data_IF_192330883744
#
_entry.id   IF_192330883744
#
_cell.length_a   1.000
_cell.length_b   1.000
_cell.length_c   1.000
_cell.angle_alpha   90.00
_cell.angle_beta   90.00
_cell.angle_gamma   90.00
#
_symmetry.space_group_name_H-M   'P 1'
#
loop_
_entity.id
_entity.type
_entity.pdbx_description
1 polymer ?
#
# COMPACT_ATOMS: atom_id res chain seq x y z
N UNK A 1 -28.46 1.00 -38.99
CA UNK A 1 -28.81 2.03 -37.88
C UNK A 1 -29.30 1.11 -37.23
N UNK A 2 -28.84 1.38 -35.65
CA UNK A 2 -29.43 0.21 -34.50
C UNK A 2 -28.99 -1.13 -34.43
N UNK A 3 -28.33 -1.34 -33.41
CA UNK A 3 -28.38 -0.99 -31.76
C UNK A 3 -27.06 -0.95 -31.49
N UNK A 4 -26.76 0.22 -30.69
CA UNK A 4 -25.50 0.21 -29.69
C UNK A 4 -26.17 -0.08 -28.87
N UNK A 5 -25.77 -1.30 -28.12
CA UNK A 5 -25.97 -2.22 -27.11
C UNK A 5 -25.79 -0.72 -25.98
N UNK A 6 -26.86 -0.19 -25.21
CA UNK A 6 -26.03 0.47 -23.54
C UNK A 6 -25.30 -0.46 -22.83
N UNK A 7 -24.21 -0.57 -22.73
CA UNK A 7 -23.59 -1.07 -21.31
C UNK A 7 -23.92 0.33 -20.60
N UNK A 8 -24.67 -0.09 -19.74
CA UNK A 8 -25.26 0.77 -18.52
C UNK A 8 -24.66 0.09 -17.07
N UNK A 9 -23.24 0.42 -17.32
CA UNK A 9 -22.42 0.38 -16.13
C UNK A 9 -23.18 0.61 -14.92
N UNK A 10 -23.79 -0.37 -13.53
CA UNK A 10 -24.54 0.17 -12.74
C UNK A 10 -23.79 1.25 -12.19
N UNK A 11 -24.14 2.05 -11.48
CA UNK A 11 -22.97 3.45 -10.77
C UNK A 11 -22.77 2.53 -9.51
N UNK A 12 -21.52 1.98 -9.57
CA UNK A 12 -20.91 1.48 -8.28
C UNK A 12 -20.93 2.58 -7.46
N UNK A 13 -21.62 2.41 -6.28
CA UNK A 13 -21.84 3.55 -4.90
C UNK A 13 -20.61 2.86 -4.36
N UNK A 14 -19.31 3.86 -4.12
CA UNK A 14 -18.28 3.84 -3.66
C UNK A 14 -18.89 3.92 -2.29
N UNK A 15 -18.73 2.67 -1.70
CA UNK A 15 -19.36 2.59 -0.48
C UNK A 15 -17.95 2.44 0.99
N UNK A 16 -17.71 4.12 1.45
CA UNK A 16 -16.82 4.15 2.30
C UNK A 16 -17.20 3.18 3.90
N UNK A 17 -16.57 2.46 3.85
CA UNK A 17 -16.49 1.41 5.44
C UNK A 17 -16.33 2.30 6.46
N UNK A 18 -17.47 3.28 6.84
CA UNK A 18 -17.70 3.65 7.91
C UNK A 18 -16.44 3.66 8.90
N UNK A 19 -16.54 2.43 9.84
CA UNK A 19 -15.97 1.88 10.79
C UNK A 19 -14.30 2.27 10.80
N UNK A 20 -13.91 1.42 9.06
CA UNK A 20 -12.20 1.61 9.40
C UNK A 20 -12.47 3.17 8.69
N UNK A 21 -12.97 4.01 8.37
CA UNK A 21 -12.40 5.40 7.68
C UNK A 21 -12.36 6.19 9.15
N UNK A 22 -13.43 6.39 9.93
CA UNK A 22 -13.16 6.87 11.37
C UNK A 22 -12.22 6.24 12.06
N UNK A 23 -12.21 5.13 12.30
CA UNK A 23 -10.89 4.52 13.97
C UNK A 23 -9.60 5.03 12.79
N UNK A 24 -9.79 4.62 11.47
CA UNK A 24 -8.06 4.97 11.24
C UNK A 24 -7.89 7.00 10.98
N UNK A 25 -9.14 7.01 10.68
CA UNK A 25 -8.69 9.10 10.64
C UNK A 25 -8.72 9.44 12.45
N UNK A 26 -9.32 9.02 12.99
CA UNK A 26 -9.20 9.19 14.24
C UNK A 26 -7.67 8.91 14.76
N UNK A 27 -7.17 7.93 14.81
CA UNK A 27 -5.60 7.36 14.71
C UNK A 27 -4.91 7.86 14.92
N UNK A 28 -5.13 8.62 13.27
CA UNK A 28 -4.05 9.19 12.52
C UNK A 28 -3.88 11.11 13.69
N UNK A 29 -5.14 11.22 13.90
CA UNK A 29 -5.21 12.41 14.14
C UNK A 29 -4.68 12.78 15.25
N UNK A 30 -5.10 11.75 15.94
CA UNK A 30 -4.73 11.30 17.88
C UNK A 30 -3.44 11.60 17.53
N UNK A 31 -2.54 11.09 16.87
CA UNK A 31 -0.94 10.43 16.84
C UNK A 31 -0.43 11.45 15.95
N UNK A 32 -0.99 12.52 15.34
CA UNK A 32 -0.48 13.48 14.84
C UNK A 32 -0.71 15.42 16.14
N UNK A 33 -1.68 14.85 16.88
CA UNK A 33 -1.87 15.65 17.41
C UNK A 33 -0.71 15.64 18.69
N UNK A 34 -0.51 14.35 19.19
CA UNK A 34 0.58 14.34 20.08
C UNK A 34 1.99 14.48 19.53
N UNK A 35 1.76 14.20 18.66
CA UNK A 35 3.85 14.35 17.64
C UNK A 35 3.97 15.98 17.68
N UNK A 36 2.55 16.81 17.13
CA UNK A 36 3.17 18.27 17.05
C UNK A 36 3.15 19.05 18.54
N UNK A 37 2.28 18.48 20.13
CA UNK A 37 2.11 19.44 20.82
C UNK A 37 3.65 18.69 21.36
N UNK A 38 4.13 17.96 21.29
CA UNK A 38 5.60 17.37 21.90
C UNK A 38 6.62 17.07 20.95
N UNK A 39 6.97 17.43 19.99
CA UNK A 39 7.86 16.85 18.98
C UNK A 39 9.14 16.82 19.64
N UNK A 40 9.94 17.35 20.53
CA UNK A 40 11.27 16.86 20.94
C UNK A 40 11.22 15.19 21.40
N UNK A 41 9.54 15.19 22.03
CA UNK A 41 9.93 13.86 22.58
C UNK A 41 9.72 13.05 22.14
N UNK A 42 8.40 13.31 20.81
CA UNK A 42 8.51 12.83 19.62
C UNK A 42 9.43 12.04 18.78
N UNK A 43 10.60 13.13 18.60
CA UNK A 43 11.72 12.70 17.60
C UNK A 43 12.57 11.99 18.14
N UNK A 44 13.00 12.06 19.52
CA UNK A 44 13.44 11.11 20.14
C UNK A 44 12.87 9.77 20.76
N UNK A 45 11.56 9.45 20.73
CA UNK A 45 11.14 8.46 20.67
C UNK A 45 11.01 7.51 19.42
N UNK A 46 10.77 8.11 18.27
CA UNK A 46 10.65 8.00 17.04
C UNK A 46 12.02 7.74 16.28
N UNK A 47 12.98 8.57 16.83
CA UNK A 47 14.37 7.86 16.45
C UNK A 47 15.49 7.06 17.23
N UNK A 48 14.70 6.64 18.30
CA UNK A 48 15.37 5.28 19.24
C UNK A 48 13.94 4.13 18.60
N UNK A 49 13.09 4.42 18.08
CA UNK A 49 12.16 3.31 17.91
C UNK A 49 12.84 3.10 16.15
N UNK A 50 13.17 3.87 15.29
CA UNK A 50 13.86 3.78 13.80
C UNK A 50 15.23 3.30 14.01
N UNK A 51 15.93 3.78 15.30
CA UNK A 51 17.14 3.01 14.88
C UNK A 51 17.19 1.47 15.63
N UNK A 52 16.17 1.45 16.84
CA UNK A 52 16.47 -0.28 17.16
C UNK A 52 15.71 -1.15 16.00
N UNK A 53 14.75 -0.75 14.87
CA UNK A 53 14.29 -1.09 14.09
C UNK A 53 15.29 -2.09 13.05
N UNK A 54 15.87 -0.60 12.86
CA UNK A 54 17.49 -0.92 11.70
C UNK A 54 18.37 -1.84 12.09
N UNK A 55 18.86 -1.68 13.68
CA UNK A 55 19.29 -2.80 14.03
C UNK A 55 18.92 -3.82 14.17
N UNK A 56 17.50 -3.88 14.49
CA UNK A 56 17.48 -5.64 14.31
C UNK A 56 16.45 -6.25 13.56
N UNK A 57 15.74 -5.32 12.72
CA UNK A 57 14.97 -6.01 11.14
C UNK A 57 16.28 -5.41 10.03
N UNK A 58 17.21 -4.37 10.07
CA UNK A 58 18.02 -4.01 8.77
C UNK A 58 18.21 -5.38 7.86
N UNK A 59 19.01 -5.84 8.71
CA UNK A 59 19.57 -7.37 7.68
C UNK A 59 18.20 -8.26 7.33
N UNK A 60 17.08 -8.36 7.90
CA UNK A 60 15.94 -9.00 7.01
C UNK A 60 15.25 -8.34 6.57
N UNK A 61 15.56 -6.98 6.03
CA UNK A 61 14.83 -6.06 5.41
C UNK A 61 16.03 -6.22 4.30
N UNK A 62 16.76 -6.14 3.97
CA UNK A 62 17.83 -6.00 2.95
C UNK A 62 17.37 -7.08 2.54
N UNK A 63 17.75 -8.67 2.95
CA UNK A 63 17.42 -9.51 2.81
C UNK A 63 15.93 -9.49 1.51
N UNK A 64 14.75 -9.23 2.25
CA UNK A 64 13.79 -9.39 1.56
C UNK A 64 13.49 -8.40 0.21
N UNK A 65 13.96 -7.31 0.36
CA UNK A 65 14.24 -6.64 -0.73
C UNK A 65 14.77 -7.26 -1.83
N UNK A 66 16.08 -7.88 -0.93
CA UNK A 66 16.96 -7.96 -2.77
C UNK A 66 16.25 -9.60 -3.10
N UNK A 67 15.95 -10.29 -2.57
CA UNK A 67 14.74 -11.85 -2.63
C UNK A 67 13.80 -11.29 -3.43
N UNK A 68 13.32 -10.28 -2.98
CA UNK A 68 12.00 -9.46 -3.72
C UNK A 68 12.32 -9.07 -5.25
N UNK A 69 13.30 -8.41 -5.37
CA UNK A 69 14.10 -7.74 -6.38
C UNK A 69 14.30 -9.09 -7.32
N UNK A 70 15.42 -9.90 -6.68
CA UNK A 70 15.23 -11.27 -7.67
C UNK A 70 14.36 -11.64 -7.88
N UNK A 71 13.09 -11.59 -7.26
CA UNK A 71 11.86 -12.62 -8.14
C UNK A 71 10.99 -11.60 -9.17
N UNK A 72 11.27 -10.19 -9.03
CA UNK A 72 10.54 -9.61 -9.86
C UNK A 72 11.62 -9.90 -11.01
N UNK A 73 12.63 -9.42 -10.82
CA UNK A 73 13.49 -9.72 -12.21
C UNK A 73 13.13 -10.70 -12.95
N UNK A 74 13.28 -11.99 -12.05
CA UNK A 74 12.57 -13.65 -12.49
C UNK A 74 11.78 -13.25 -13.22
N UNK A 75 10.70 -13.06 -12.63
CA UNK A 75 8.92 -13.07 -13.35
C UNK A 75 8.97 -12.20 -14.53
N UNK A 76 9.76 -11.34 -14.38
CA UNK A 76 10.09 -10.40 -16.25
C UNK A 76 10.15 -10.83 -17.05
N UNK A 77 11.69 -11.59 -16.73
CA UNK A 77 12.38 -12.49 -17.50
C UNK A 77 11.73 -14.10 -17.96
N UNK A 78 10.82 -14.84 -17.25
CA UNK A 78 10.44 -15.32 -17.48
C UNK A 78 9.12 -15.67 -17.86
N UNK A 79 8.35 -16.45 -18.68
CA UNK A 79 7.27 -17.02 -19.39
C UNK A 79 5.94 -16.35 -18.73
N UNK A 80 6.05 -16.04 -17.37
CA UNK A 80 5.07 -15.60 -16.18
C UNK A 80 4.69 -13.70 -16.89
N UNK A 81 6.28 -13.00 -16.89
CA UNK A 81 6.06 -11.63 -17.20
C UNK A 81 5.30 -11.20 -18.71
N UNK A 82 4.47 -12.49 -19.31
CA UNK A 82 3.90 -12.21 -20.71
C UNK A 82 2.36 -12.25 -20.52
N UNK A 83 2.31 -12.89 -19.35
CA UNK A 83 0.86 -12.93 -18.96
C UNK A 83 0.27 -11.61 -18.47
N UNK A 84 -0.96 -11.15 -19.56
CA UNK A 84 -2.03 -9.77 -19.14
C UNK A 84 -2.88 -10.40 -17.39
N UNK A 85 -2.49 -9.54 -17.00
CA UNK A 85 -3.83 -9.59 -15.20
C UNK A 85 -4.82 -9.02 -15.80
N UNK A 86 -5.22 -9.04 -16.80
CA UNK A 86 -6.67 -8.69 -17.08
C UNK A 86 -7.62 -9.51 -18.10
N UNK A 87 -8.55 -9.27 -18.61
CA UNK A 87 -10.26 -9.75 -19.04
C UNK A 87 -9.46 -9.93 -20.38
N UNK A 88 -9.76 -11.51 -21.03
CA UNK A 88 -9.21 -11.77 -22.24
C UNK A 88 -9.95 -10.39 -23.45
N UNK A 89 -10.76 -9.33 -22.80
CA UNK A 89 -11.59 -8.79 -24.04
C UNK A 89 -10.78 -7.32 -23.82
N UNK A 90 -9.70 -6.60 -22.90
CA UNK A 90 -9.13 -5.72 -23.20
C UNK A 90 -8.19 -5.40 -23.85
N UNK A 91 -8.27 -4.99 -24.99
CA UNK A 91 -7.52 -5.11 -26.16
C UNK A 91 -6.83 -3.34 -26.19
#
# INVERSE_FOLDING_TARGET
>A
MSSASLIKTPAERVRVNSVVFYTSALLILLLTALLIAAPDAAGQILGQAQAWLSRSFGWYYMLVIGAYLVFVIGLAFSSYGKLKLGGKDDK
#
